data_IF_275615123719
#
_entry.id   IF_275615123719
#
_cell.length_a   1.000
_cell.length_b   1.000
_cell.length_c   1.000
_cell.angle_alpha   90.00
_cell.angle_beta   90.00
_cell.angle_gamma   90.00
#
_symmetry.space_group_name_H-M   'P 1'
#
loop_
_entity.id
_entity.type
_entity.pdbx_description
1 polymer ?
#
# COMPACT_ATOMS: atom_id res chain seq x y z
N UNK A 1 -4.13 8.66 19.29
CA UNK A 1 -3.07 8.31 18.06
C UNK A 1 -4.29 7.86 16.92
N UNK A 2 -3.91 8.42 15.45
CA UNK A 2 -4.76 8.24 14.47
C UNK A 2 -3.75 6.46 14.07
N UNK A 3 -4.44 5.10 14.21
CA UNK A 3 -4.17 4.74 13.75
C UNK A 3 -3.23 4.68 12.31
N UNK A 4 -2.16 4.15 11.55
CA UNK A 4 -1.76 4.25 10.61
C UNK A 4 -2.63 3.37 9.50
N UNK A 5 -2.98 4.41 8.78
CA UNK A 5 -4.13 3.50 8.07
C UNK A 5 -3.53 4.16 6.49
N UNK A 6 -4.76 3.89 5.52
CA UNK A 6 -4.00 3.40 3.90
C UNK A 6 -5.44 3.96 3.14
N UNK A 7 -5.30 4.70 2.44
CA UNK A 7 -6.52 4.94 0.94
C UNK A 7 -5.97 4.56 0.09
N UNK A 8 -6.94 2.74 -1.07
CA UNK A 8 -6.39 2.71 -2.34
C UNK A 8 -7.69 3.19 -2.95
N UNK A 9 -6.91 4.06 -4.01
CA UNK A 9 -8.26 4.19 -5.11
C UNK A 9 -7.53 3.16 -6.43
N UNK A 10 -8.70 2.68 -7.12
CA UNK A 10 -8.45 1.59 -7.83
C UNK A 10 -8.28 3.12 -9.00
N UNK A 11 -7.88 2.71 -10.31
CA UNK A 11 -7.42 3.08 -11.40
C UNK A 11 -7.35 2.47 -12.57
N UNK A 12 -7.59 3.05 -13.65
CA UNK A 12 -7.83 2.11 -14.92
C UNK A 12 -6.18 1.06 -15.05
N UNK A 13 -6.64 -0.08 -15.86
CA UNK A 13 -5.77 -1.38 -16.07
C UNK A 13 -4.94 -1.91 -14.93
N UNK A 14 -5.30 -2.25 -14.02
CA UNK A 14 -4.90 -2.39 -12.89
C UNK A 14 -3.27 -1.78 -12.05
N UNK A 15 -4.18 -0.86 -12.23
CA UNK A 15 -3.24 0.27 -11.47
C UNK A 15 -3.57 0.66 -10.17
N UNK A 16 -3.34 0.33 -8.94
CA UNK A 16 -3.62 1.06 -7.64
C UNK A 16 -2.71 1.72 -7.30
N UNK A 17 -3.70 3.46 -6.67
CA UNK A 17 -3.23 4.17 -6.16
C UNK A 17 -3.45 4.35 -4.78
N UNK A 18 -1.94 4.19 -3.72
CA UNK A 18 -2.48 4.17 -2.28
C UNK A 18 -1.59 5.56 -1.86
N UNK A 19 -2.16 5.58 -0.70
CA UNK A 19 -1.43 6.80 0.31
C UNK A 19 -1.58 5.88 1.53
N UNK A 20 -0.56 6.27 2.46
CA UNK A 20 0.04 5.57 3.79
C UNK A 20 0.13 7.00 4.70
N UNK A 21 -0.68 6.78 5.70
CA UNK A 21 -0.58 8.22 6.41
C UNK A 21 -0.22 7.61 7.90
N UNK A 22 0.13 8.57 8.33
CA UNK A 22 0.95 8.45 9.53
C UNK A 22 1.27 9.51 10.15
N UNK A 23 1.51 10.00 11.72
CA UNK A 23 1.42 11.05 12.55
C UNK A 23 2.40 11.96 11.58
N UNK A 24 3.21 11.67 11.45
CA UNK A 24 4.31 12.78 10.63
C UNK A 24 3.90 13.34 9.42
N UNK A 25 3.15 12.52 8.58
CA UNK A 25 3.38 13.13 7.21
C UNK A 25 2.35 11.50 6.41
N UNK A 26 2.26 11.79 5.05
CA UNK A 26 2.09 10.90 4.27
C UNK A 26 2.97 10.43 3.17
N UNK A 27 2.65 9.32 2.42
CA UNK A 27 3.57 8.73 1.29
C UNK A 27 2.07 7.99 0.71
N UNK A 28 2.80 8.32 -0.45
CA UNK A 28 1.89 8.28 -1.63
C UNK A 28 2.79 7.18 -2.68
N UNK A 29 1.95 5.80 -3.52
CA UNK A 29 2.74 5.31 -3.90
C UNK A 29 1.73 4.41 -4.96
N UNK A 30 1.79 3.87 -6.15
CA UNK A 30 0.95 2.54 -6.74
C UNK A 30 1.52 1.22 -6.92
N UNK A 31 0.69 0.45 -6.62
CA UNK A 31 1.10 -1.00 -6.92
C UNK A 31 0.09 -1.52 -8.61
N UNK A 32 1.06 -2.47 -9.31
CA UNK A 32 -0.04 -3.27 -10.24
C UNK A 32 -0.13 -3.85 -9.83
N UNK A 33 -1.36 -4.86 -10.06
CA UNK A 33 -2.02 -6.19 -10.08
C UNK A 33 -2.67 -6.47 -11.59
N UNK A 34 -2.32 -7.75 -12.13
CA UNK A 34 -2.89 -8.43 -12.78
C UNK A 34 -4.31 -8.39 -12.76
N UNK A 35 -5.50 -7.79 -14.33
CA UNK A 35 -6.72 -7.88 -14.34
C UNK A 35 -7.27 -8.98 -15.60
N UNK A 36 -6.50 -9.60 -15.55
CA UNK A 36 -7.18 -10.57 -16.71
C UNK A 36 -7.65 -11.75 -16.19
N UNK A 37 -8.72 -12.22 -16.54
CA UNK A 37 -9.21 -13.62 -15.86
C UNK A 37 -9.51 -13.56 -14.50
N UNK A 38 -9.12 -12.12 -13.28
CA UNK A 38 -9.99 -11.85 -12.18
C UNK A 38 -11.04 -11.58 -12.04
N UNK A 39 -12.06 -11.65 -10.84
CA UNK A 39 -12.97 -10.79 -10.67
C UNK A 39 -12.30 -10.04 -9.67
N UNK A 40 -13.76 -8.83 -9.54
CA UNK A 40 -13.58 -7.15 -9.16
C UNK A 40 -12.71 -7.89 -7.82
N UNK A 41 -13.39 -8.71 -7.01
CA UNK A 41 -13.14 -8.74 -5.77
C UNK A 41 -11.98 -9.11 -5.62
N UNK A 42 -11.04 -10.29 -6.28
CA UNK A 42 -9.67 -10.88 -6.15
C UNK A 42 -8.74 -9.59 -6.68
N UNK A 43 -8.90 -8.94 -7.81
CA UNK A 43 -8.19 -7.82 -7.73
C UNK A 43 -8.11 -6.46 -6.78
N UNK A 44 -9.16 -6.64 -5.81
CA UNK A 44 -8.93 -5.48 -4.98
C UNK A 44 -8.40 -6.59 -3.95
N UNK A 45 -8.31 -7.42 -3.01
CA UNK A 45 -7.62 -8.29 -2.52
C UNK A 45 -6.04 -8.55 -2.96
N UNK A 46 -5.57 -9.17 -4.23
CA UNK A 46 -4.65 -8.94 -4.75
C UNK A 46 -3.88 -7.19 -4.43
N UNK A 47 -4.65 -6.20 -4.70
CA UNK A 47 -3.94 -5.01 -4.28
C UNK A 47 -3.64 -4.54 -3.18
N UNK A 48 -4.68 -5.18 -1.84
CA UNK A 48 -4.63 -4.83 -0.77
C UNK A 48 -3.25 -5.49 -0.18
N UNK A 49 -3.15 -6.71 -0.58
CA UNK A 49 -1.84 -7.72 -0.61
C UNK A 49 -0.82 -6.89 -0.64
N UNK A 50 -0.31 -6.53 -2.04
CA UNK A 50 0.45 -5.96 -2.62
C UNK A 50 0.81 -4.63 -1.98
N UNK A 51 0.02 -3.40 -1.24
CA UNK A 51 0.22 -2.80 -0.80
C UNK A 51 0.54 -2.89 0.93
N UNK A 52 -0.27 -3.67 1.63
CA UNK A 52 0.89 -4.20 2.80
C UNK A 52 2.01 -5.27 2.95
N UNK A 53 2.20 -5.58 2.16
CA UNK A 53 3.54 -6.34 1.82
C UNK A 53 4.59 -4.87 1.60
N UNK A 54 3.89 -3.90 0.67
CA UNK A 54 5.17 -2.88 0.31
C UNK A 54 5.30 -1.80 1.69
N UNK A 55 4.65 -1.55 2.60
CA UNK A 55 4.46 -1.24 3.81
C UNK A 55 5.03 -1.85 4.48
N UNK A 56 5.19 -3.09 4.97
CA UNK A 56 5.84 -3.86 6.40
C UNK A 56 7.40 -3.88 5.15
N UNK A 57 7.80 -4.00 4.38
CA UNK A 57 8.63 -3.71 3.72
C UNK A 57 9.55 -1.79 3.60
N UNK A 58 8.80 -1.07 3.60
CA UNK A 58 9.47 0.13 3.71
C UNK A 58 9.65 0.36 5.60
N UNK A 59 8.55 -0.63 6.46
CA UNK A 59 8.95 -0.17 8.20
C UNK A 59 10.67 -1.40 8.21
N UNK A 60 10.54 -2.20 7.48
CA UNK A 60 11.99 -2.66 7.77
C UNK A 60 13.06 -2.16 7.31
N UNK A 61 12.78 -1.32 6.14
CA UNK A 61 14.01 -0.47 5.31
C UNK A 61 13.93 0.67 6.34
N UNK A 62 13.59 1.34 7.17
CA UNK A 62 13.72 2.35 7.64
C UNK A 62 13.61 1.75 9.70
N UNK A 63 13.44 0.82 10.29
CA UNK A 63 14.16 0.30 11.49
C UNK A 63 14.93 -0.23 11.31
N UNK A 64 16.14 0.49 11.92
CA UNK A 64 15.55 1.14 13.59
C UNK A 64 16.34 2.67 13.25
N UNK A 65 16.02 3.36 14.01
CA UNK A 65 17.37 5.04 14.80
C UNK A 65 18.37 4.41 14.91
N UNK A 66 19.54 4.75 14.45
CA UNK A 66 20.77 4.66 15.13
C UNK A 66 20.14 5.31 16.46
N UNK A 67 21.15 4.07 17.44
CA UNK A 67 21.24 4.50 18.85
C UNK A 67 22.35 5.57 19.08
N UNK A 68 21.39 6.38 19.85
CA UNK A 68 21.91 7.63 20.35
C UNK A 68 23.39 8.00 21.10
#
# INVERSE_FOLDING_TARGET
MPSPHYVVRRSRSGRFNFTLLSEHGRISGVVVVPTEKLSREEIERSARAKIQALAASLVAAVGAPPEA
#
